data_IF_193806686659
#
_entry.id   IF_193806686659
#
_cell.length_a   1.000
_cell.length_b   1.000
_cell.length_c   1.000
_cell.angle_alpha   90.00
_cell.angle_beta   90.00
_cell.angle_gamma   90.00
#
_symmetry.space_group_name_H-M   'P 1'
#
loop_
_entity.id
_entity.type
_entity.pdbx_description
1 polymer ?
#
# COMPACT_ATOMS: atom_id res chain seq x y z
N UNK A 1 -0.02 -20.78 -29.83
CA UNK A 1 1.13 -20.36 -29.43
C UNK A 1 0.39 -18.86 -29.29
N UNK A 2 -0.31 -18.67 -28.31
CA UNK A 2 -0.72 -17.09 -28.14
C UNK A 2 -1.03 -16.71 -26.80
N UNK A 3 -0.34 -16.54 -26.08
CA UNK A 3 -0.81 -16.90 -24.45
C UNK A 3 0.57 -15.42 -23.80
N UNK A 4 1.58 -15.10 -24.46
CA UNK A 4 2.27 -14.26 -24.38
C UNK A 4 2.03 -12.75 -24.42
N UNK A 5 1.33 -12.48 -25.00
CA UNK A 5 0.91 -10.76 -24.49
C UNK A 5 0.21 -10.21 -23.49
N UNK A 6 -1.15 -11.50 -22.68
CA UNK A 6 -1.64 -10.97 -21.97
C UNK A 6 -1.08 -11.08 -20.54
N UNK A 7 0.26 -11.83 -20.47
CA UNK A 7 0.79 -11.92 -18.97
C UNK A 7 1.56 -10.40 -18.88
N UNK A 8 2.40 -9.96 -19.71
CA UNK A 8 2.87 -8.45 -19.89
C UNK A 8 2.13 -7.40 -19.58
N UNK A 9 0.96 -7.04 -20.53
CA UNK A 9 -0.16 -5.92 -20.41
C UNK A 9 -0.40 -6.52 -18.58
N UNK A 10 -0.84 -7.44 -17.67
CA UNK A 10 -1.03 -7.69 -16.45
C UNK A 10 -0.10 -7.21 -15.42
N UNK A 11 1.44 -6.92 -15.86
CA UNK A 11 2.38 -6.49 -15.22
C UNK A 11 2.42 -4.94 -15.19
N UNK A 12 2.19 -4.32 -16.03
CA UNK A 12 1.97 -3.01 -16.16
C UNK A 12 1.16 -2.24 -15.11
N UNK A 13 1.62 -1.02 -14.60
CA UNK A 13 0.69 -0.67 -13.28
C UNK A 13 -0.22 0.17 -14.29
N UNK A 14 -1.53 0.86 -14.19
CA UNK A 14 -2.09 1.66 -14.52
C UNK A 14 -1.97 3.16 -14.58
N UNK A 15 -1.84 3.95 -15.52
CA UNK A 15 -1.49 5.04 -15.56
C UNK A 15 -1.93 5.73 -14.48
N UNK A 16 -3.12 6.18 -14.02
CA UNK A 16 -3.96 6.31 -12.88
C UNK A 16 -3.30 6.28 -11.57
N UNK A 17 -3.05 4.74 -11.62
CA UNK A 17 -2.63 4.03 -10.42
C UNK A 17 -0.85 4.84 -10.04
N UNK A 18 -0.29 4.83 -11.14
CA UNK A 18 1.18 5.59 -10.88
C UNK A 18 0.87 7.13 -10.53
N UNK A 19 0.23 7.62 -10.97
CA UNK A 19 0.44 9.25 -10.63
C UNK A 19 -0.39 8.98 -9.52
N UNK A 20 -1.56 8.17 -8.74
CA UNK A 20 -2.01 8.63 -7.35
C UNK A 20 -1.13 8.14 -6.22
N UNK A 21 -0.11 6.86 -6.98
CA UNK A 21 1.01 6.73 -5.97
C UNK A 21 1.87 7.77 -5.90
N UNK A 22 2.23 8.44 -7.15
CA UNK A 22 3.06 9.61 -7.01
C UNK A 22 2.98 10.39 -5.89
N UNK A 23 1.46 10.95 -6.15
CA UNK A 23 0.77 12.08 -5.51
C UNK A 23 0.81 11.60 -4.09
N UNK A 24 0.70 10.57 -3.52
CA UNK A 24 0.69 9.86 -1.79
C UNK A 24 2.06 10.09 -1.46
N UNK A 25 2.89 9.64 -2.74
CA UNK A 25 4.53 9.98 -1.89
C UNK A 25 5.37 11.51 -2.02
N UNK A 26 4.42 12.44 -2.40
CA UNK A 26 4.41 14.16 -2.75
C UNK A 26 4.02 14.20 -1.22
N UNK A 27 2.78 13.92 -1.22
CA UNK A 27 1.61 14.44 -0.48
C UNK A 27 2.93 14.20 1.02
N UNK A 28 3.45 12.82 1.43
CA UNK A 28 3.90 12.21 2.36
C UNK A 28 5.63 13.02 2.57
N UNK A 29 6.19 13.53 1.70
CA UNK A 29 7.20 14.28 1.75
C UNK A 29 6.94 15.89 2.06
N UNK A 30 5.70 16.67 1.43
CA UNK A 30 5.27 17.63 1.75
C UNK A 30 4.59 18.28 3.83
N UNK A 31 4.18 16.76 3.80
CA UNK A 31 3.15 16.85 5.03
C UNK A 31 4.36 15.90 6.56
N UNK A 32 5.16 14.91 6.42
CA UNK A 32 5.72 14.76 7.30
C UNK A 32 7.22 14.70 6.82
N UNK A 33 7.85 15.28 5.59
CA UNK A 33 9.39 15.37 5.81
C UNK A 33 9.89 13.69 5.16
N UNK A 34 9.27 12.73 5.23
CA UNK A 34 9.95 11.65 4.75
C UNK A 34 10.94 11.47 3.75
N UNK A 35 12.17 10.86 4.37
CA UNK A 35 13.70 10.26 3.56
C UNK A 35 12.96 9.79 2.35
N UNK A 36 13.70 10.32 0.86
CA UNK A 36 13.61 9.90 -0.47
C UNK A 36 13.57 8.17 -0.35
N UNK A 37 14.82 7.71 0.57
CA UNK A 37 14.75 6.20 0.54
C UNK A 37 13.20 5.60 1.18
N UNK A 38 13.10 6.46 1.98
CA UNK A 38 10.93 5.60 2.88
C UNK A 38 10.34 5.87 1.93
N UNK A 39 10.13 6.72 1.23
CA UNK A 39 9.31 7.19 -0.13
C UNK A 39 9.21 6.48 -1.28
N UNK A 40 10.12 5.99 -1.75
CA UNK A 40 11.04 4.87 -2.37
C UNK A 40 10.09 3.57 -2.33
N UNK A 41 10.77 3.25 -1.43
CA UNK A 41 10.48 1.84 -0.65
C UNK A 41 8.61 2.13 -0.36
N UNK A 42 8.22 2.98 -0.37
CA UNK A 42 6.64 2.90 0.23
C UNK A 42 5.98 2.56 -1.34
N UNK A 43 6.69 3.32 -1.98
CA UNK A 43 5.92 3.08 -3.54
C UNK A 43 6.32 2.10 -4.37
N UNK A 44 7.28 1.63 -4.28
CA UNK A 44 7.55 0.11 -4.44
C UNK A 44 6.53 -0.82 -3.75
N UNK A 45 6.20 -0.91 -2.42
CA UNK A 45 5.70 -1.72 -2.13
C UNK A 45 4.10 -1.44 -2.30
N UNK A 46 3.64 -0.30 -2.27
CA UNK A 46 2.03 -0.20 -2.88
C UNK A 46 2.49 -0.70 -4.35
N UNK A 47 3.12 -0.51 -5.42
CA UNK A 47 3.12 -0.70 -6.67
C UNK A 47 3.16 -2.24 -6.87
N UNK A 48 3.75 -3.08 -6.12
CA UNK A 48 4.21 -4.03 -6.30
C UNK A 48 1.89 -4.88 -5.85
N UNK A 49 1.92 -4.26 -4.35
CA UNK A 49 0.18 -4.70 -4.27
C UNK A 49 -0.63 -4.42 -5.21
N UNK A 50 -0.73 -3.27 -6.17
CA UNK A 50 -1.65 -2.65 -7.01
C UNK A 50 -1.37 -3.50 -8.27
N UNK A 51 -0.21 -4.05 -8.53
CA UNK A 51 0.02 -5.02 -9.83
C UNK A 51 -0.45 -6.43 -9.68
N UNK A 52 -0.52 -6.61 -8.02
CA UNK A 52 -0.99 -8.41 -7.48
C UNK A 52 -3.04 -8.35 -7.41
N UNK A 53 -3.00 -7.34 -7.48
CA UNK A 53 -4.32 -6.44 -7.05
C UNK A 53 -5.03 -7.15 -8.26
N UNK A 54 -4.61 -5.51 -9.40
CA UNK A 54 -4.92 -6.19 -10.60
C UNK A 54 -5.30 -7.38 -11.15
N UNK A 55 -3.78 -8.35 -11.40
CA UNK A 55 -3.50 -9.80 -11.56
C UNK A 55 -4.68 -10.44 -11.15
N UNK A 56 -5.05 -10.56 -9.66
CA UNK A 56 -5.94 -11.72 -8.92
C UNK A 56 -7.32 -10.79 -8.55
N UNK A 57 -7.79 -9.75 -8.72
CA UNK A 57 -8.88 -9.59 -8.43
C UNK A 57 -9.55 -8.30 -9.53
N UNK A 58 -8.64 -7.69 -10.24
CA UNK A 58 -8.70 -6.94 -11.67
C UNK A 58 -9.37 -5.42 -11.01
N UNK A 59 -9.23 -4.92 -9.59
CA UNK A 59 -9.13 -3.96 -9.17
C UNK A 59 -8.32 -2.91 -8.92
N UNK A 60 -8.07 -1.60 -8.44
CA UNK A 60 -7.44 -0.92 -8.40
C UNK A 60 -7.01 -0.82 -6.83
N UNK A 61 -5.86 -0.36 -6.14
CA UNK A 61 -5.58 -0.12 -4.62
C UNK A 61 -6.74 0.60 -3.88
N UNK A 62 -7.58 1.32 -4.44
CA UNK A 62 -9.04 2.66 -3.48
C UNK A 62 -9.96 1.08 -3.18
N UNK A 63 -10.16 -0.11 -4.55
CA UNK A 63 -11.24 -1.10 -4.40
C UNK A 63 -10.51 -2.17 -3.38
N UNK A 64 -9.58 -2.13 -2.87
CA UNK A 64 -9.06 -3.34 -2.40
C UNK A 64 -10.19 -3.55 -1.09
N UNK A 65 -10.09 -4.69 -0.60
CA UNK A 65 -10.44 -5.29 0.74
C UNK A 65 -9.87 -6.23 1.80
N UNK A 66 -10.27 -6.25 2.83
CA UNK A 66 -9.41 -6.78 3.78
C UNK A 66 -9.00 -8.05 3.46
N UNK A 67 -9.86 -8.77 2.44
CA UNK A 67 -9.57 -10.31 2.05
C UNK A 67 -8.62 -10.35 1.10
N UNK A 68 -8.16 -9.10 0.29
CA UNK A 68 -7.37 -8.85 -0.82
C UNK A 68 -5.78 -8.33 -0.15
N UNK A 69 -5.92 -7.71 0.99
CA UNK A 69 -4.93 -7.16 2.02
C UNK A 69 -4.71 -8.39 2.43
N UNK A 70 -5.32 -9.12 3.28
CA UNK A 70 -4.73 -10.50 3.67
C UNK A 70 -4.07 -11.54 2.81
N UNK A 71 -4.79 -11.59 1.85
CA UNK A 71 -4.24 -12.90 0.24
C UNK A 71 -3.23 -12.13 0.19
N UNK A 72 -2.34 -11.16 -0.64
CA UNK A 72 -1.43 -10.55 -0.28
C UNK A 72 -0.18 -10.56 0.41
N UNK A 73 -0.59 -10.43 2.10
CA UNK A 73 0.12 -10.62 2.82
C UNK A 73 0.90 -11.78 3.07
N UNK A 74 0.06 -12.81 2.99
CA UNK A 74 0.15 -14.06 2.97
C UNK A 74 1.23 -14.94 1.59
N UNK A 75 0.73 -14.04 0.73
CA UNK A 75 1.68 -14.36 -0.51
C UNK A 75 3.52 -13.58 -0.65
N UNK A 76 3.08 -12.22 0.00
CA UNK A 76 4.25 -11.54 0.19
C UNK A 76 5.12 -12.39 1.10
N UNK A 77 4.37 -12.49 2.11
CA UNK A 77 5.13 -13.03 3.62
C UNK A 77 5.97 -14.25 3.08
N UNK A 78 5.91 -14.78 1.95
CA UNK A 78 6.73 -16.10 1.54
C UNK A 78 7.88 -16.09 1.51
N UNK A 79 8.16 -14.29 0.90
CA UNK A 79 9.60 -14.43 -0.30
C UNK A 79 10.21 -12.64 0.47
N UNK A 80 9.44 -12.23 1.78
CA UNK A 80 9.77 -10.90 2.31
C UNK A 80 10.29 -11.34 3.76
N UNK A 81 11.15 -10.56 4.04
CA UNK A 81 11.76 -10.35 5.41
C UNK A 81 11.11 -9.96 6.27
N UNK A 82 11.03 -9.99 7.42
CA UNK A 82 9.83 -9.50 8.48
C UNK A 82 10.05 -7.60 8.43
N UNK A 83 11.43 -7.05 8.41
CA UNK A 83 11.45 -6.00 8.20
C UNK A 83 10.43 -5.47 6.73
N UNK A 84 10.60 -6.26 5.68
CA UNK A 84 9.95 -5.71 4.19
C UNK A 84 8.69 -5.66 4.73
N UNK A 85 8.26 -7.14 5.29
CA UNK A 85 6.82 -6.53 6.07
C UNK A 85 6.19 -5.91 6.39
N UNK A 86 6.70 -4.77 7.92
CA UNK A 86 6.75 -4.38 8.38
C UNK A 86 6.50 -3.04 7.83
N UNK A 87 7.27 -2.82 6.57
CA UNK A 87 7.25 -1.24 5.83
C UNK A 87 6.09 -1.23 4.68
N UNK A 88 5.60 -2.58 4.33
CA UNK A 88 4.53 -2.73 3.30
C UNK A 88 3.42 -2.50 4.07
N UNK A 89 3.19 -3.00 5.63
CA UNK A 89 2.12 -2.44 6.59
C UNK A 89 2.08 -1.08 6.94
N UNK A 90 2.83 -0.22 7.10
CA UNK A 90 3.13 0.96 7.31
C UNK A 90 2.79 1.98 5.67
N UNK A 91 2.97 1.33 5.00
CA UNK A 91 2.92 2.01 3.97
C UNK A 91 1.21 1.48 3.18
N UNK A 92 0.69 0.97 3.71
CA UNK A 92 -0.76 0.71 3.47
C UNK A 92 -1.45 1.25 4.77
N UNK A 93 -1.32 1.46 5.80
CA UNK A 93 -1.61 1.87 7.02
C UNK A 93 -1.50 3.36 6.48
N UNK A 94 -0.85 4.37 6.04
CA UNK A 94 -0.84 5.30 5.73
C UNK A 94 -1.26 5.83 4.40
N UNK A 95 -1.02 4.99 3.71
CA UNK A 95 -1.94 5.61 2.10
C UNK A 95 -4.00 5.32 2.05
N UNK A 96 -4.33 3.89 2.55
CA UNK A 96 -5.89 4.08 3.19
C UNK A 96 -6.25 4.92 4.64
N UNK A 97 -5.32 5.43 5.04
CA UNK A 97 -5.70 6.58 6.23
C UNK A 97 -5.90 7.83 5.44
N UNK A 98 -4.86 7.75 4.34
CA UNK A 98 -5.06 9.29 3.48
C UNK A 98 -6.40 8.97 3.09
N UNK A 99 -6.61 7.53 1.77
CA UNK A 99 -8.09 7.68 0.84
C UNK A 99 -9.10 7.67 1.77
N UNK A 100 -9.20 7.13 3.71
CA UNK A 100 -10.57 7.64 4.39
C UNK A 100 -10.46 9.29 4.35
N UNK A 101 -9.39 9.66 4.80
CA UNK A 101 -9.64 11.42 4.93
C UNK A 101 -9.57 12.43 3.97
N UNK A 102 -9.63 11.88 2.45
CA UNK A 102 -9.95 12.49 1.49
C UNK A 102 -11.14 11.80 1.05
N UNK A 103 -11.81 11.26 1.71
CA UNK A 103 -13.65 10.50 1.39
C UNK A 103 -13.24 9.71 -0.09
N UNK A 104 -12.48 8.87 -0.52
CA UNK A 104 -12.18 8.64 -1.40
C UNK A 104 -12.42 6.97 -1.07
N UNK A 105 -12.53 6.55 0.23
CA UNK A 105 -12.75 5.20 0.87
C UNK A 105 -13.74 5.45 1.82
N UNK A 106 -14.59 4.28 1.93
CA UNK A 106 -15.70 4.33 3.29
C UNK A 106 -15.31 4.47 4.99
N UNK A 107 -14.42 2.80 4.65
CA UNK A 107 -13.27 2.09 5.57
C UNK A 107 -12.51 1.98 5.20
N UNK A 108 -11.39 2.14 5.90
CA UNK A 108 -10.20 1.71 5.78
C UNK A 108 -9.88 -0.01 6.16
N UNK A 109 -9.79 -1.02 5.04
CA UNK A 109 -9.27 -1.93 4.64
C UNK A 109 -8.42 -2.99 5.37
N UNK A 110 -7.18 -1.69 5.78
CA UNK A 110 -6.20 -2.03 6.66
C UNK A 110 -6.31 -2.41 7.52
N UNK A 111 -7.06 -1.76 8.76
CA UNK A 111 -7.51 -1.61 10.15
C UNK A 111 -7.44 -2.68 10.78
N UNK A 112 -8.32 -4.39 10.22
CA UNK A 112 -8.13 -5.49 10.76
C UNK A 112 -6.54 -6.13 10.58
N UNK A 113 -5.57 -5.67 10.10
CA UNK A 113 -4.00 -6.16 9.56
C UNK A 113 -3.36 -6.22 10.84
N UNK A 114 -3.48 -4.84 11.82
CA UNK A 114 -2.74 -3.81 13.04
C UNK A 114 -3.53 -4.90 14.16
N UNK A 115 -2.39 -5.62 14.65
CA UNK A 115 -2.34 -5.50 16.55
C UNK A 115 -2.64 -3.54 16.87
N UNK A 116 -3.28 -3.68 17.79
CA UNK A 116 -3.90 -2.22 18.09
C UNK A 116 -2.28 -1.98 18.62
N UNK A 117 -1.95 -0.79 17.58
CA UNK A 117 -0.77 0.11 18.38
C UNK A 117 -0.83 0.36 19.73
N UNK A 118 0.10 -0.04 20.41
CA UNK A 118 0.01 0.93 21.94
C UNK A 118 -0.09 2.52 21.75
N UNK A 119 -0.75 2.97 22.08
CA UNK A 119 -0.61 4.45 22.04
C UNK A 119 0.44 5.14 21.92
N UNK A 120 0.64 6.56 21.21
CA UNK A 120 1.74 7.33 21.35
C UNK A 120 1.77 7.35 22.84
N UNK A 121 2.92 7.07 23.28
CA UNK A 121 3.51 7.98 24.64
C UNK A 121 3.53 9.10 24.24
N UNK A 122 3.16 10.47 24.40
CA UNK A 122 3.53 11.63 24.71
C UNK A 122 4.49 11.39 25.97
N UNK A 123 5.62 12.31 25.89
CA UNK A 123 6.37 12.73 26.83
C UNK A 123 5.35 13.64 27.74
N UNK A 124 5.17 13.49 28.93
CA UNK A 124 4.76 14.17 30.21
C UNK A 124 6.18 14.61 30.59
N UNK A 125 6.38 15.98 30.02
CA UNK A 125 7.35 17.24 30.91
C UNK A 125 5.95 17.66 31.48
N UNK A 126 6.60 18.00 32.49
CA UNK A 126 5.88 19.00 34.26
C UNK A 126 5.69 20.77 33.70
#
# INVERSE_FOLDING_TARGET
MAAGARSAALSALAPATAAELDAFCDGLWLEDGLARNTLDAYRRDLAGFARWLHAHAGCAPPAATSAHLQAYLADFSRHAKPASQRRLLSAWRRYFQRLLRDGRIAADPSAALDPPMPAPRFPATL
#
